data_IF_178168352992
#
_entry.id   IF_178168352992
#
_cell.length_a   1.000
_cell.length_b   1.000
_cell.length_c   1.000
_cell.angle_alpha   90.00
_cell.angle_beta   90.00
_cell.angle_gamma   90.00
#
_symmetry.space_group_name_H-M   'P 1'
#
loop_
_entity.id
_entity.type
_entity.pdbx_description
1 polymer ?
#
# COMPACT_ATOMS: atom_id res chain seq x y z
N UNK A 1 -34.06 -15.77 17.40
CA UNK A 1 -33.79 -15.34 16.37
C UNK A 1 -31.71 -15.48 16.90
N UNK A 2 -31.61 -16.66 15.94
CA UNK A 2 -29.85 -16.56 15.40
C UNK A 2 -29.82 -16.31 14.01
N UNK A 3 -29.79 -15.40 13.14
CA UNK A 3 -30.03 -15.33 11.78
C UNK A 3 -29.43 -16.09 10.84
N UNK A 4 -28.06 -16.28 11.57
CA UNK A 4 -26.90 -16.68 10.58
C UNK A 4 -25.96 -18.04 11.53
N UNK A 5 -25.09 -18.69 10.70
CA UNK A 5 -24.81 -19.78 11.63
C UNK A 5 -23.64 -19.04 11.81
N UNK A 6 -22.34 -19.70 13.12
CA UNK A 6 -21.46 -18.85 13.56
C UNK A 6 -20.04 -19.02 12.59
N UNK A 7 -19.91 -19.87 11.94
CA UNK A 7 -18.89 -19.74 10.58
C UNK A 7 -19.11 -18.65 9.79
N UNK A 8 -20.43 -18.03 9.57
CA UNK A 8 -20.98 -16.70 8.45
C UNK A 8 -20.03 -15.82 9.64
N UNK A 9 -20.84 -15.66 10.98
CA UNK A 9 -20.37 -14.26 11.92
C UNK A 9 -18.91 -14.36 11.75
N UNK A 10 -17.92 -15.21 11.94
CA UNK A 10 -16.39 -15.27 11.95
C UNK A 10 -16.07 -14.95 10.31
N UNK A 11 -16.72 -15.24 9.28
CA UNK A 11 -16.66 -14.76 8.33
C UNK A 11 -16.53 -13.34 7.81
N UNK A 12 -17.68 -12.66 8.60
CA UNK A 12 -17.94 -10.92 8.82
C UNK A 12 -16.66 -10.67 9.39
N UNK A 13 -16.55 -10.93 10.57
CA UNK A 13 -15.53 -10.70 11.53
C UNK A 13 -14.14 -10.43 10.63
N UNK A 14 -13.52 -11.59 10.22
CA UNK A 14 -12.56 -11.99 9.47
C UNK A 14 -12.19 -10.62 8.10
N UNK A 15 -13.50 -9.91 7.61
CA UNK A 15 -13.03 -9.19 6.62
C UNK A 15 -12.76 -7.49 7.08
N UNK A 16 -13.33 -7.48 8.02
CA UNK A 16 -12.73 -6.08 9.28
C UNK A 16 -11.45 -5.61 8.68
N UNK A 17 -9.85 -6.87 8.66
CA UNK A 17 -9.02 -7.06 8.64
C UNK A 17 -8.68 -6.24 6.88
N UNK A 18 -9.50 -6.30 5.95
CA UNK A 18 -8.84 -6.07 4.84
C UNK A 18 -9.46 -4.72 4.43
N UNK A 19 -10.11 -3.93 4.96
CA UNK A 19 -10.55 -2.67 5.43
C UNK A 19 -9.38 -1.75 6.14
N UNK A 20 -9.40 -2.67 7.77
CA UNK A 20 -8.01 -1.67 8.45
C UNK A 20 -6.89 -1.66 7.61
N UNK A 21 -6.09 -2.94 6.84
CA UNK A 21 -5.16 -2.60 6.18
C UNK A 21 -5.49 -1.71 4.68
N UNK A 22 -6.23 -1.35 4.18
CA UNK A 22 -6.29 -0.51 2.75
C UNK A 22 -6.41 0.69 3.74
N UNK A 23 -7.03 1.15 4.88
CA UNK A 23 -7.05 2.33 5.23
C UNK A 23 -5.64 2.83 6.24
N UNK A 24 -4.79 1.65 6.71
CA UNK A 24 -3.45 2.02 6.83
C UNK A 24 -2.29 2.24 5.56
N UNK A 25 -2.52 1.78 4.32
CA UNK A 25 -2.09 1.81 3.51
C UNK A 25 -2.28 2.95 2.45
N UNK A 26 -3.34 3.23 2.91
CA UNK A 26 -4.08 4.61 2.12
C UNK A 26 -2.99 5.76 3.06
N UNK A 27 -3.04 5.98 4.60
CA UNK A 27 -2.27 6.94 4.92
C UNK A 27 -1.04 6.84 4.81
N UNK A 28 0.02 5.84 5.07
CA UNK A 28 0.76 5.57 4.46
C UNK A 28 1.51 5.94 3.25
N UNK A 29 0.92 5.74 2.30
CA UNK A 29 1.50 5.51 0.89
C UNK A 29 0.83 6.84 0.53
N UNK A 30 -0.19 7.65 0.90
CA UNK A 30 -0.94 8.29 0.03
C UNK A 30 -0.80 9.87 0.57
N UNK A 31 -1.09 9.42 1.96
CA UNK A 31 -1.13 11.19 2.84
C UNK A 31 -2.73 11.20 2.86
N UNK A 32 -3.30 10.07 3.27
CA UNK A 32 -4.84 10.18 3.18
C UNK A 32 -5.08 11.40 4.56
N UNK A 33 -4.47 11.01 5.64
CA UNK A 33 -4.63 11.59 6.62
C UNK A 33 -3.53 13.01 6.89
N UNK A 34 -2.80 13.55 5.62
CA UNK A 34 -1.79 14.98 5.60
C UNK A 34 -2.72 15.71 4.97
N UNK A 35 -4.33 15.76 5.23
CA UNK A 35 -4.79 16.66 4.48
C UNK A 35 -4.66 17.72 5.41
N UNK A 36 -4.29 19.81 5.13
CA UNK A 36 -4.98 20.52 5.87
C UNK A 36 -6.07 21.38 5.74
N UNK A 37 -6.99 20.87 4.51
CA UNK A 37 -8.25 21.74 4.37
C UNK A 37 -9.28 21.16 5.77
N UNK A 38 -10.06 22.61 5.95
CA UNK A 38 -10.96 22.74 6.94
C UNK A 38 -12.68 22.59 6.75
N UNK A 39 -12.50 22.95 5.23
CA UNK A 39 -14.19 22.42 4.60
C UNK A 39 -14.84 21.14 4.06
N UNK A 40 -16.00 20.82 4.80
CA UNK A 40 -16.09 19.40 4.57
C UNK A 40 -16.27 18.96 3.26
N UNK A 41 -16.55 19.95 2.11
CA UNK A 41 -17.04 19.59 0.70
C UNK A 41 -14.76 19.18 0.34
N UNK A 42 -14.15 20.21 0.96
CA UNK A 42 -12.94 19.53 0.61
C UNK A 42 -12.15 18.63 1.13
N UNK A 43 -12.44 18.45 2.36
CA UNK A 43 -11.92 17.42 3.38
C UNK A 43 -12.35 15.79 2.17
N UNK A 44 -13.80 16.08 1.48
CA UNK A 44 -14.38 14.84 1.33
C UNK A 44 -13.76 14.51 -0.47
N UNK A 45 -13.14 15.46 -0.91
CA UNK A 45 -13.01 15.24 -2.14
C UNK A 45 -11.51 14.93 -1.72
N UNK A 46 -10.35 15.05 -1.00
CA UNK A 46 -9.35 14.49 -0.34
C UNK A 46 -10.08 12.99 -0.22
N UNK A 47 -10.43 12.69 0.72
CA UNK A 47 -10.95 11.29 0.52
C UNK A 47 -10.60 10.28 -0.69
N UNK A 48 -11.80 11.02 -1.22
CA UNK A 48 -12.22 10.09 -2.68
C UNK A 48 -10.95 10.10 -3.28
N UNK A 49 -10.14 11.39 -3.47
CA UNK A 49 -8.91 11.54 -4.57
C UNK A 49 -7.97 10.01 -4.07
N UNK A 50 -7.47 10.17 -2.37
CA UNK A 50 -6.93 9.09 -1.66
C UNK A 50 -7.40 8.10 -2.19
N UNK A 51 -8.62 7.95 -2.09
CA UNK A 51 -8.79 6.30 -2.35
C UNK A 51 -8.70 5.56 -3.58
N UNK A 52 -8.91 6.74 -4.19
CA UNK A 52 -8.60 6.45 -6.33
C UNK A 52 -6.91 6.08 -6.56
N UNK A 53 -6.35 7.09 -5.56
CA UNK A 53 -4.93 6.63 -5.55
C UNK A 53 -4.37 5.75 -5.13
N UNK A 54 -5.24 5.00 -4.24
CA UNK A 54 -4.84 3.75 -3.67
C UNK A 54 -4.91 3.24 -4.30
N UNK A 55 -6.26 2.97 -5.06
CA UNK A 55 -6.88 1.80 -5.60
C UNK A 55 -5.85 1.54 -7.26
N UNK A 56 -5.65 2.87 -7.58
CA UNK A 56 -4.25 2.71 -8.98
C UNK A 56 -3.10 2.10 -8.18
N UNK A 57 -2.64 2.40 -6.95
CA UNK A 57 -1.55 1.46 -6.85
C UNK A 57 -1.56 0.22 -6.48
N UNK A 58 -2.92 -0.22 -6.10
CA UNK A 58 -2.54 -1.68 -5.75
C UNK A 58 -3.27 -2.38 -7.13
N UNK A 59 -4.17 -1.74 -8.26
CA UNK A 59 -3.84 -2.33 -9.44
C UNK A 59 -2.71 -2.29 -10.07
N UNK A 60 -1.48 -1.55 -9.94
CA UNK A 60 -0.32 -1.42 -10.25
C UNK A 60 0.39 -2.80 -9.77
N UNK A 61 0.38 -2.85 -7.93
CA UNK A 61 1.09 -3.71 -7.55
C UNK A 61 0.45 -5.50 -8.03
N UNK A 62 -0.66 -5.46 -8.36
CA UNK A 62 -1.22 -6.64 -8.62
C UNK A 62 -0.95 -7.08 -10.26
N UNK A 63 -0.45 -6.07 -11.10
CA UNK A 63 -0.66 -6.21 -12.52
C UNK A 63 1.01 -6.55 -12.02
N UNK A 64 2.08 -6.32 -11.69
CA UNK A 64 3.60 -6.51 -11.19
C UNK A 64 3.57 -7.61 -9.88
N UNK A 65 2.71 -8.11 -9.39
CA UNK A 65 2.98 -8.93 -8.46
C UNK A 65 4.24 -10.33 -9.28
N UNK A 66 4.00 -10.75 -10.28
CA UNK A 66 4.61 -12.17 -10.94
C UNK A 66 6.26 -11.77 -11.16
N UNK A 67 6.51 -10.28 -11.91
CA UNK A 67 7.88 -9.78 -12.06
C UNK A 67 8.77 -9.46 -10.93
N UNK A 68 7.87 -9.15 -9.59
CA UNK A 68 8.43 -8.62 -8.41
C UNK A 68 7.66 -8.87 -7.75
N UNK A 69 7.83 -10.10 -6.76
CA UNK A 69 7.27 -10.23 -5.51
C UNK A 69 7.30 -9.42 -4.46
N UNK A 70 8.23 -8.61 -4.14
CA UNK A 70 8.60 -7.87 -3.25
C UNK A 70 8.00 -6.46 -3.09
N UNK A 71 7.43 -6.35 -4.44
CA UNK A 71 6.66 -5.04 -4.56
C UNK A 71 5.96 -4.36 -3.62
N UNK A 72 5.92 -3.07 -3.01
CA UNK A 72 5.14 -2.11 -2.22
C UNK A 72 4.89 -0.79 -2.71
N UNK A 73 3.86 -0.48 -2.07
CA UNK A 73 2.99 0.58 -2.38
C UNK A 73 4.05 1.81 -3.13
N UNK A 74 5.03 1.81 -1.80
CA UNK A 74 6.02 2.71 -1.99
C UNK A 74 6.60 2.60 -2.79
N UNK A 75 7.28 1.60 -3.37
CA UNK A 75 8.36 1.29 -4.56
C UNK A 75 7.41 1.98 -5.83
N UNK A 76 5.98 1.82 -6.37
CA UNK A 76 5.36 2.19 -6.56
C UNK A 76 5.30 3.82 -6.98
N UNK A 77 5.14 4.43 -5.67
CA UNK A 77 4.82 5.90 -5.62
C UNK A 77 6.37 6.11 -5.86
N UNK A 78 7.41 6.17 -5.40
CA UNK A 78 9.20 6.43 -5.43
C UNK A 78 8.74 6.15 -7.28
N UNK A 79 8.99 5.12 -7.75
CA UNK A 79 8.92 4.91 -9.47
C UNK A 79 8.07 6.00 -9.86
N UNK A 80 6.86 6.61 -9.48
CA UNK A 80 5.63 7.69 -10.02
C UNK A 80 6.53 9.28 -9.74
N UNK A 81 7.21 9.23 -8.61
CA UNK A 81 7.70 10.67 -8.53
C UNK A 81 8.74 10.62 -9.26
N UNK A 82 10.15 9.69 -9.58
CA UNK A 82 11.00 10.18 -10.07
C UNK A 82 10.35 10.16 -11.50
N UNK A 83 9.65 9.23 -11.96
CA UNK A 83 9.40 9.55 -13.20
C UNK A 83 8.61 11.22 -13.73
N UNK A 84 8.23 11.74 -13.02
CA UNK A 84 7.59 13.29 -12.88
C UNK A 84 8.85 14.04 -12.85
N UNK A 85 9.55 13.94 -11.64
CA UNK A 85 10.25 15.13 -11.14
C UNK A 85 11.41 15.60 -12.02
N UNK A 86 11.71 14.54 -12.60
CA UNK A 86 12.79 14.68 -13.99
C UNK A 86 14.15 16.00 -12.72
N UNK A 87 14.08 15.26 -11.68
CA UNK A 87 15.35 15.78 -11.19
C UNK A 87 16.24 15.07 -10.77
N UNK A 88 17.79 15.74 -10.61
CA UNK A 88 19.06 14.64 -10.19
C UNK A 88 18.88 14.05 -8.93
N UNK A 89 18.33 12.98 -9.24
CA UNK A 89 18.53 11.99 -8.08
C UNK A 89 19.38 11.68 -7.39
N UNK A 90 20.09 11.63 -6.36
CA UNK A 90 21.54 10.96 -5.63
C UNK A 90 21.60 9.16 -6.31
N UNK A 91 20.27 9.00 -6.21
CA UNK A 91 20.28 7.21 -6.48
C UNK A 91 18.76 6.84 -7.74
N UNK A 92 19.04 6.19 -8.96
CA UNK A 92 17.93 5.96 -9.16
C UNK A 92 17.00 5.44 -8.54
N UNK A 93 15.54 4.99 -8.76
CA UNK A 93 14.26 4.54 -8.54
C UNK A 93 14.82 3.11 -8.41
N UNK A 94 15.47 2.33 -9.53
CA UNK A 94 15.99 0.65 -9.63
C UNK A 94 17.04 0.54 -8.63
N UNK A 95 18.11 1.51 -8.35
CA UNK A 95 19.10 1.30 -7.13
C UNK A 95 18.53 1.03 -5.35
N UNK A 96 17.47 2.50 -5.09
CA UNK A 96 16.74 2.20 -4.02
C UNK A 96 15.79 1.28 -4.15
N UNK A 97 15.43 0.93 -5.04
CA UNK A 97 14.08 -0.49 -5.13
C UNK A 97 15.27 -2.05 -4.88
N UNK A 98 16.22 -2.43 -5.15
CA UNK A 98 16.77 -2.95 -5.21
C UNK A 98 17.64 -3.36 -4.18
N UNK A 99 18.37 -2.20 -3.34
CA UNK A 99 18.84 -2.47 -1.70
C UNK A 99 17.62 -2.41 -0.84
N UNK A 100 16.28 -2.11 -1.52
CA UNK A 100 14.80 -1.87 -0.24
C UNK A 100 14.75 -3.83 -0.45
N UNK A 101 14.79 -4.67 -1.59
CA UNK A 101 13.94 -5.55 -1.96
C UNK A 101 15.05 -7.48 -1.63
N UNK A 102 16.65 -6.42 -1.39
CA UNK A 102 17.62 -7.46 -0.77
C UNK A 102 17.37 -7.31 0.78
N UNK A 103 17.03 -6.26 1.31
CA UNK A 103 17.30 -6.29 2.41
C UNK A 103 15.80 -6.79 3.07
N UNK A 104 14.41 -6.76 2.84
CA UNK A 104 14.00 -7.53 2.64
C UNK A 104 13.42 -9.20 2.82
N UNK A 105 14.42 -9.47 1.55
CA UNK A 105 14.83 -10.64 1.44
C UNK A 105 15.64 -11.54 2.52
N UNK A 106 16.63 -10.54 2.80
CA UNK A 106 17.51 -11.23 4.01
C UNK A 106 16.71 -11.71 5.25
N UNK A 107 15.56 -10.66 5.62
CA UNK A 107 15.23 -10.36 6.76
C UNK A 107 14.01 -11.97 6.53
N UNK A 108 12.99 -12.12 5.50
CA UNK A 108 12.78 -13.40 5.18
C UNK A 108 13.25 -14.70 5.29
N UNK A 109 14.57 -14.33 4.68
CA UNK A 109 15.69 -15.83 4.93
C UNK A 109 15.89 -16.01 6.43
N UNK A 110 15.88 -14.76 6.79
CA UNK A 110 16.29 -14.83 8.78
C UNK A 110 15.34 -15.55 9.18
N UNK A 111 14.03 -15.02 8.85
CA UNK A 111 12.83 -15.62 9.76
C UNK A 111 12.57 -17.04 9.44
N UNK A 112 13.17 -17.79 8.33
CA UNK A 112 12.52 -18.82 7.68
C UNK A 112 13.77 -19.88 7.66
N UNK A 113 15.12 -19.29 8.66
CA UNK A 113 16.31 -20.46 8.23
C UNK A 113 16.02 -21.10 9.83
N UNK A 114 15.36 -20.74 10.90
CA UNK A 114 14.96 -21.31 11.99
C UNK A 114 14.34 -22.84 11.92
N UNK A 115 14.36 -23.49 11.31
CA UNK A 115 14.38 -25.25 11.84
C UNK A 115 15.53 -26.21 11.73
#
# INVERSE_FOLDING_TARGET
MEKYPQETLVGYQAQRFYIEQSFRKAKQNIGMCEYQVRGWLAWNHHIALSMLALAFLSIQKMEHQEQLPLLSYRDIRDAIIENFMQEEVRKSFEEKLYLRHRQRQKDINRFYKKT
#
